data_IF_711163034751
#
_entry.id   IF_711163034751
#
_cell.length_a   1.000
_cell.length_b   1.000
_cell.length_c   1.000
_cell.angle_alpha   90.00
_cell.angle_beta   90.00
_cell.angle_gamma   90.00
#
_symmetry.space_group_name_H-M   'P 1'
#
loop_
_entity.id
_entity.type
_entity.pdbx_description
1 polymer ?
#
# COMPACT_ATOMS: atom_id res chain seq x y z
N UNK A 1 18.27 10.38 5.24
CA UNK A 1 16.77 9.55 4.81
C UNK A 1 16.28 11.02 4.46
N UNK A 2 15.45 10.45 2.91
CA UNK A 2 13.97 11.49 2.84
C UNK A 2 12.91 10.98 3.24
N UNK A 3 12.13 11.44 4.15
CA UNK A 3 10.94 11.23 4.79
C UNK A 3 9.89 11.39 3.34
N UNK A 4 9.66 10.22 3.03
CA UNK A 4 8.43 9.96 2.39
C UNK A 4 7.11 10.98 2.92
N UNK A 5 6.84 11.86 2.21
CA UNK A 5 5.45 12.55 2.95
C UNK A 5 4.18 12.08 3.14
N UNK A 6 4.07 10.93 2.59
CA UNK A 6 3.12 10.13 2.47
C UNK A 6 2.59 9.13 3.91
N UNK A 7 4.28 8.25 3.80
CA UNK A 7 4.39 7.54 5.06
C UNK A 7 4.50 8.56 6.28
N UNK A 8 4.66 9.94 5.93
CA UNK A 8 4.93 10.45 7.45
C UNK A 8 3.87 10.93 8.06
N UNK A 9 2.82 11.43 6.84
CA UNK A 9 1.43 12.30 7.80
C UNK A 9 0.71 10.92 8.16
N UNK A 10 0.81 9.37 7.81
CA UNK A 10 0.22 7.95 8.47
C UNK A 10 0.75 7.74 9.42
N UNK A 11 2.36 7.97 9.87
CA UNK A 11 2.85 7.83 10.80
C UNK A 11 2.65 8.92 11.84
N UNK A 12 2.55 10.11 11.84
CA UNK A 12 2.63 11.17 12.79
C UNK A 12 0.89 10.95 13.53
N UNK A 13 0.08 10.47 12.44
CA UNK A 13 -1.34 10.42 12.88
C UNK A 13 -1.49 9.11 13.78
N UNK A 14 -1.22 8.04 13.73
CA UNK A 14 -0.93 6.88 14.15
C UNK A 14 -0.45 7.05 15.96
N UNK A 15 1.06 8.41 15.89
CA UNK A 15 1.96 8.15 16.85
C UNK A 15 1.18 9.21 18.14
N UNK A 16 0.07 10.29 17.27
CA UNK A 16 -0.60 11.17 17.99
C UNK A 16 -1.82 10.63 18.54
N UNK A 17 -2.34 9.79 17.80
CA UNK A 17 -3.71 9.58 18.04
C UNK A 17 -4.22 7.90 18.38
N UNK A 18 -3.63 7.42 18.70
CA UNK A 18 -3.46 5.97 19.05
C UNK A 18 -2.29 4.90 19.97
N UNK A 19 -2.93 4.42 20.35
CA UNK A 19 -1.50 3.63 21.40
C UNK A 19 -1.05 2.70 21.09
N UNK A 20 -1.42 2.14 19.73
CA UNK A 20 -0.37 1.01 18.60
C UNK A 20 0.69 1.87 17.96
N UNK A 21 1.72 1.00 17.68
CA UNK A 21 3.11 1.70 17.05
C UNK A 21 2.75 1.59 15.06
N UNK A 22 3.64 2.11 14.79
CA UNK A 22 3.27 2.38 13.33
C UNK A 22 3.68 0.70 12.82
N UNK A 23 3.34 0.26 12.01
CA UNK A 23 3.64 -0.74 11.82
C UNK A 23 4.17 -1.10 9.80
N UNK A 24 5.23 0.18 9.74
CA UNK A 24 6.03 0.39 8.98
C UNK A 24 7.01 -0.22 7.96
N UNK A 25 6.33 -0.64 6.65
CA UNK A 25 6.28 -1.96 5.85
C UNK A 25 8.16 -1.58 4.79
N UNK A 26 8.89 -0.90 5.85
CA UNK A 26 9.82 -0.28 4.72
C UNK A 26 10.21 -1.30 3.48
N UNK A 27 10.38 -2.66 4.14
CA UNK A 27 10.93 -3.78 2.75
C UNK A 27 9.63 -3.37 1.67
N UNK A 28 8.83 -3.20 2.03
CA UNK A 28 7.86 -3.18 0.63
C UNK A 28 7.91 -1.81 0.00
N UNK A 29 8.65 -0.48 0.77
CA UNK A 29 8.84 0.57 -0.05
C UNK A 29 10.30 0.28 -0.91
N UNK A 30 11.02 -0.70 -0.38
CA UNK A 30 12.21 -0.82 -1.10
C UNK A 30 12.16 -1.83 -2.20
N UNK A 31 10.87 -2.80 -2.16
CA UNK A 31 11.05 -3.86 -3.16
C UNK A 31 9.89 -2.75 -4.25
N UNK A 32 9.26 -1.56 -4.17
CA UNK A 32 8.56 -0.96 -5.53
C UNK A 32 9.35 0.04 -5.78
N UNK A 33 10.45 0.67 -5.38
CA UNK A 33 11.47 1.52 -5.43
C UNK A 33 12.40 0.54 -6.59
N UNK A 34 12.81 -0.38 -5.82
CA UNK A 34 13.51 -1.30 -6.56
C UNK A 34 12.85 -1.64 -8.25
N UNK A 35 11.78 -2.36 -8.07
CA UNK A 35 10.80 -2.55 -9.09
C UNK A 35 10.55 -1.43 -10.63
N UNK A 36 10.10 -0.32 -9.65
CA UNK A 36 9.88 0.91 -10.31
C UNK A 36 11.49 0.76 -11.78
N UNK A 37 12.28 1.33 -10.53
CA UNK A 37 13.96 1.37 -11.33
C UNK A 37 14.53 0.20 -12.25
N UNK A 38 14.01 -0.65 -12.02
CA UNK A 38 14.22 -1.87 -13.31
C UNK A 38 13.80 -1.96 -13.99
N UNK A 39 12.53 -1.13 -14.18
CA UNK A 39 11.10 -1.06 -15.60
C UNK A 39 11.65 0.57 -16.03
N UNK A 40 12.94 1.61 -15.48
CA UNK A 40 12.39 2.87 -16.26
C UNK A 40 10.97 3.43 -15.74
N UNK A 41 10.30 3.09 -14.31
CA UNK A 41 9.10 3.73 -14.14
C UNK A 41 8.81 4.87 -13.06
N UNK A 42 10.25 5.83 -13.26
CA UNK A 42 10.19 6.30 -12.73
C UNK A 42 9.04 8.13 -12.38
N UNK A 43 7.96 7.54 -13.15
CA UNK A 43 7.28 8.79 -12.91
C UNK A 43 6.51 8.50 -11.27
N UNK A 44 6.89 9.25 -10.48
CA UNK A 44 6.00 9.03 -9.77
C UNK A 44 6.39 7.65 -8.25
N UNK A 45 7.38 7.71 -8.36
CA UNK A 45 8.55 6.59 -7.80
C UNK A 45 8.05 7.05 -6.25
N UNK A 46 8.45 7.74 -5.77
CA UNK A 46 7.98 8.13 -3.50
C UNK A 46 6.33 7.74 -3.36
N UNK A 47 5.12 8.14 -4.25
CA UNK A 47 4.06 8.08 -4.34
C UNK A 47 3.65 6.57 -4.68
N UNK A 48 3.74 5.66 -5.32
CA UNK A 48 3.83 4.79 -5.19
C UNK A 48 3.83 3.41 -4.98
N UNK A 49 5.57 3.91 -4.18
CA UNK A 49 6.20 2.68 -2.95
C UNK A 49 5.78 3.16 -1.94
N UNK A 50 5.24 4.09 -2.01
CA UNK A 50 4.55 4.57 -0.37
C UNK A 50 3.01 4.17 -0.57
N UNK A 51 2.46 3.87 -1.34
CA UNK A 51 1.25 3.76 -1.67
C UNK A 51 1.01 1.82 -1.50
N UNK A 52 2.33 1.53 -2.39
CA UNK A 52 2.37 -0.14 -1.65
C UNK A 52 3.02 -0.48 -0.23
N UNK A 53 3.69 0.11 0.30
CA UNK A 53 4.09 0.15 1.67
C UNK A 53 3.09 0.04 2.61
N UNK A 54 2.28 1.05 2.36
CA UNK A 54 0.71 0.97 3.46
C UNK A 54 -0.04 0.79 3.05
N UNK A 55 -0.15 -0.26 1.73
CA UNK A 55 -1.08 -1.17 1.36
C UNK A 55 -0.59 -2.44 2.60
N UNK A 56 0.12 -3.05 2.42
CA UNK A 56 0.80 -4.12 3.28
C UNK A 56 0.96 -3.74 4.78
N UNK A 57 1.30 -2.35 5.33
CA UNK A 57 0.87 -2.31 6.62
C UNK A 57 -0.33 -2.15 7.25
N UNK A 58 -1.57 -1.34 6.25
CA UNK A 58 -2.78 -1.68 6.38
C UNK A 58 -3.01 -3.41 6.88
N UNK A 59 -2.70 -4.14 5.94
CA UNK A 59 -2.86 -5.84 6.23
C UNK A 59 -2.08 -5.90 6.93
N UNK A 60 -1.63 -5.87 7.53
CA UNK A 60 -0.45 -6.33 9.47
C UNK A 60 -1.50 -5.59 10.44
N UNK A 61 -1.87 -4.60 10.13
CA UNK A 61 -3.02 -4.06 10.95
C UNK A 61 -4.27 -4.94 10.91
N UNK A 62 -4.49 -5.49 10.10
CA UNK A 62 -6.11 -6.45 10.11
C UNK A 62 -5.22 -8.09 10.13
N UNK A 63 -3.95 -8.43 10.25
CA UNK A 63 -3.23 -9.56 11.07
C UNK A 63 -3.27 -9.58 12.52
N UNK A 64 -2.93 -8.15 12.61
CA UNK A 64 -2.37 -8.69 14.33
C UNK A 64 -3.81 -7.86 15.13
N UNK A 65 -4.83 -7.66 14.38
CA UNK A 65 -6.18 -7.75 14.92
C UNK A 65 -6.54 -8.72 15.76
N UNK A 66 -6.30 -10.05 14.87
CA UNK A 66 -6.42 -11.03 15.65
C UNK A 66 -5.40 -11.80 16.80
N UNK A 67 -4.95 -11.19 17.18
CA UNK A 67 -4.09 -11.04 18.07
C UNK A 67 -3.62 -10.69 18.95
N UNK A 68 -4.27 -9.31 19.13
CA UNK A 68 -4.52 -8.13 20.17
C UNK A 68 -5.99 -7.65 20.27
N UNK A 69 -6.27 -8.31 21.24
CA UNK A 69 -8.21 -8.12 21.72
C UNK A 69 -7.97 -6.41 22.54
N UNK A 70 -7.52 -5.94 22.76
CA UNK A 70 -7.21 -5.14 23.86
C UNK A 70 -7.11 -4.06 23.04
N UNK A 71 -6.76 -3.94 21.77
CA UNK A 71 -6.37 -2.74 20.85
C UNK A 71 -6.90 -3.18 19.47
N UNK A 72 -8.15 -4.30 19.55
CA UNK A 72 -8.42 -4.84 18.23
C UNK A 72 -9.36 -3.63 16.90
N UNK A 73 -10.24 -2.55 18.07
CA UNK A 73 -11.05 -1.87 17.13
C UNK A 73 -9.90 -0.78 16.83
N UNK A 74 -8.36 -0.27 17.32
CA UNK A 74 -7.91 0.37 17.13
C UNK A 74 -7.09 -0.12 15.58
N UNK A 75 -6.91 -1.36 16.02
CA UNK A 75 -6.11 -1.85 14.67
C UNK A 75 -6.76 -2.12 13.46
N UNK A 76 -8.35 -2.51 13.34
CA UNK A 76 -9.09 -2.62 12.62
C UNK A 76 -9.54 -1.11 11.67
N UNK A 77 -9.71 0.06 12.44
CA UNK A 77 -9.83 1.38 12.38
C UNK A 77 -8.16 2.15 11.07
N UNK A 78 -7.05 1.56 12.05
CA UNK A 78 -5.96 1.93 11.15
C UNK A 78 -6.02 1.14 10.07
N UNK A 79 -6.07 0.10 9.63
CA UNK A 79 -6.02 -0.67 8.37
C UNK A 79 -7.21 -0.39 7.39
N UNK A 80 -8.45 0.27 8.00
CA UNK A 80 -9.47 0.45 7.24
C UNK A 80 -8.80 2.35 7.05
N UNK A 81 -8.65 3.47 7.63
CA UNK A 81 -7.90 4.42 7.52
C UNK A 81 -6.82 4.45 6.45
N UNK A 82 -5.66 3.69 6.59
CA UNK A 82 -4.22 3.89 5.59
C UNK A 82 -5.36 3.30 4.04
N UNK A 83 -5.62 2.01 4.36
CA UNK A 83 -6.63 1.88 2.89
C UNK A 83 -6.98 3.11 2.18
N UNK A 84 -7.70 3.36 2.87
CA UNK A 84 -8.79 5.03 2.36
C UNK A 84 -7.97 6.21 2.32
N UNK A 85 -6.43 6.30 2.44
CA UNK A 85 -6.03 7.12 2.48
C UNK A 85 -5.24 7.16 1.34
N UNK A 86 -4.66 5.80 0.86
CA UNK A 86 -4.04 4.66 -0.54
C UNK A 86 -4.98 5.68 -1.46
N UNK A 87 -6.32 5.07 -1.17
CA UNK A 87 -7.65 5.34 -2.42
C UNK A 87 -7.32 6.92 -2.95
N UNK A 88 -7.63 7.67 -1.69
CA UNK A 88 -7.64 8.98 -1.82
C UNK A 88 -5.89 9.60 -2.34
N UNK A 89 -5.04 9.61 -2.11
CA UNK A 89 -3.67 9.53 -2.96
C UNK A 89 -3.90 9.54 -4.67
N UNK A 90 -4.30 8.38 -4.54
CA UNK A 90 -4.44 7.85 -6.39
C UNK A 90 -5.30 8.83 -6.85
N UNK A 91 -6.63 8.73 -6.19
CA UNK A 91 -7.69 9.91 -6.62
C UNK A 91 -6.82 10.96 -6.63
N UNK A 92 -6.73 11.81 -6.10
CA UNK A 92 -5.85 13.47 -6.22
C UNK A 92 -4.79 13.34 -6.86
N UNK A 93 -4.14 12.67 -7.48
CA UNK A 93 -3.17 12.20 -8.19
C UNK A 93 -3.72 12.15 -9.59
N UNK A 94 -4.78 11.52 -9.87
CA UNK A 94 -5.59 10.82 -11.30
C UNK A 94 -4.69 9.33 -11.50
N UNK A 95 -4.22 9.21 -10.51
CA UNK A 95 -4.02 7.65 -10.77
C UNK A 95 -4.86 6.47 -11.20
N UNK A 96 -6.24 7.22 -11.61
CA UNK A 96 -7.31 5.98 -11.71
C UNK A 96 -7.13 4.61 -12.19
N UNK A 97 -6.21 4.56 -13.36
CA UNK A 97 -5.95 2.45 -13.04
C UNK A 97 -5.05 2.15 -12.07
N UNK A 98 -4.36 2.57 -11.60
CA UNK A 98 -3.99 1.97 -10.50
C UNK A 98 -4.41 2.23 -9.52
N UNK A 99 -5.57 3.18 -9.07
CA UNK A 99 -6.81 2.81 -8.03
C UNK A 99 -7.64 1.70 -8.47
N UNK A 100 -7.78 1.36 -9.41
CA UNK A 100 -8.48 0.08 -9.76
C UNK A 100 -7.40 -1.15 -9.75
N UNK A 101 -6.57 -1.27 -9.85
CA UNK A 101 -5.71 -2.12 -9.99
C UNK A 101 -5.20 -2.74 -8.07
N UNK A 102 -5.35 -1.72 -6.73
CA UNK A 102 -5.28 -1.76 -6.20
C UNK A 102 -6.06 -2.30 -5.44
N UNK A 103 -7.94 -1.61 -5.81
CA UNK A 103 -8.89 -2.11 -5.70
C UNK A 103 -8.87 -3.29 -6.06
N UNK A 104 -8.86 -4.55 -7.15
CA UNK A 104 -8.97 -5.76 -7.75
C UNK A 104 -7.94 -6.41 -6.77
N UNK A 105 -6.80 -5.73 -7.03
CA UNK A 105 -6.11 -7.17 -6.01
C UNK A 105 -5.86 -7.06 -4.38
N UNK A 106 -7.04 -6.14 -4.09
CA UNK A 106 -6.78 -6.14 -2.67
C UNK A 106 -8.03 -7.27 -2.36
N UNK A 107 -9.21 -7.42 -3.31
CA UNK A 107 -10.15 -8.06 -2.77
C UNK A 107 -9.55 -9.69 -3.40
N UNK A 108 -8.67 -10.51 -4.33
CA UNK A 108 -7.40 -11.46 -4.72
C UNK A 108 -6.95 -11.97 -3.30
N UNK A 109 -6.15 -11.12 -2.69
CA UNK A 109 -4.91 -11.09 -1.49
C UNK A 109 -6.11 -11.12 -0.48
N UNK A 110 -7.15 -10.41 0.01
CA UNK A 110 -8.26 -11.06 1.33
C UNK A 110 -8.75 -12.13 0.29
N UNK A 111 -9.43 -13.22 -0.67
CA UNK A 111 -10.00 -13.86 -0.84
C UNK A 111 -8.53 -15.47 -0.39
N UNK A 112 -6.97 -14.89 -0.94
CA UNK A 112 -6.11 -16.17 -1.01
C UNK A 112 -5.67 -16.24 0.61
N UNK A 113 -6.18 -15.04 1.26
CA UNK A 113 -5.25 -15.37 3.24
C UNK A 113 -6.75 -16.47 3.60
N UNK A 114 -7.39 -15.94 3.00
CA UNK A 114 -9.21 -16.34 3.76
C UNK A 114 -9.20 -18.00 3.23
N UNK A 115 -8.43 -18.71 2.04
CA UNK A 115 -8.63 -19.81 1.60
C UNK A 115 -6.74 -20.75 1.90
N UNK A 116 -6.03 -19.70 2.42
CA UNK A 116 -4.38 -20.56 2.85
C UNK A 116 -3.92 -20.44 2.07
N UNK A 117 -4.02 -19.59 0.89
CA UNK A 117 -3.10 -19.53 -0.51
C UNK A 117 -2.21 -17.97 -0.83
N UNK A 118 -1.09 -18.59 -0.73
CA UNK A 118 -0.08 -17.50 -0.58
C UNK A 118 0.18 -16.21 -1.85
N UNK A 119 -0.59 -17.11 -2.80
CA UNK A 119 -0.58 -15.58 -4.30
C UNK A 119 -0.61 -14.18 -3.87
N UNK A 120 0.75 -13.86 -4.03
CA UNK A 120 0.36 -12.22 -4.51
C UNK A 120 1.10 -11.54 -5.68
N UNK A 121 0.56 -10.67 -6.25
CA UNK A 121 -0.07 -9.89 -7.27
C UNK A 121 0.43 -8.86 -7.83
N UNK A 122 0.24 -8.74 -6.52
CA UNK A 122 0.11 -6.84 -6.79
C UNK A 122 1.08 -6.09 -7.20
N UNK A 123 2.06 -6.39 -6.84
CA UNK A 123 3.62 -5.83 -7.42
C UNK A 123 3.71 -5.81 -9.15
N UNK A 124 3.76 -6.93 -9.25
CA UNK A 124 3.81 -7.33 -11.12
C UNK A 124 2.21 -6.53 -11.54
N UNK A 125 1.00 -6.46 -11.12
CA UNK A 125 0.13 -5.51 -11.24
C UNK A 125 -0.02 -4.81 -11.55
N UNK A 126 0.91 -3.72 -10.42
CA UNK A 126 1.27 -2.45 -10.05
C UNK A 126 1.91 -2.02 -11.79
N UNK A 127 2.92 -2.84 -12.03
CA UNK A 127 4.05 -2.46 -13.13
C UNK A 127 3.26 -2.89 -14.31
N UNK A 128 2.38 -3.80 -14.49
CA UNK A 128 1.79 -4.21 -16.17
C UNK A 128 0.60 -3.02 -16.10
N UNK A 129 0.46 -2.23 -15.23
CA UNK A 129 -0.90 -1.52 -15.18
C UNK A 129 0.05 -0.06 -15.72
N UNK A 130 1.19 0.48 -15.05
CA UNK A 130 2.42 1.38 -15.37
C UNK A 130 2.74 1.32 -16.73
N UNK A 131 3.20 0.47 -17.48
CA UNK A 131 3.70 -0.07 -18.19
C UNK A 131 2.26 0.46 -19.86
N UNK A 132 0.89 0.02 -19.11
CA UNK A 132 -0.09 0.52 -20.04
C UNK A 132 -0.04 2.10 -20.08
N UNK A 133 0.03 2.85 -19.92
CA UNK A 133 0.04 3.69 -19.47
C UNK A 133 1.07 4.78 -20.25
N UNK A 134 2.36 4.19 -20.26
CA UNK A 134 3.24 4.85 -20.78
C UNK A 134 3.41 4.70 -22.56
N UNK A 135 3.11 5.40 -23.32
CA UNK A 135 2.78 5.57 -24.78
C UNK A 135 3.97 5.05 -25.46
N UNK A 136 4.34 3.62 -25.93
CA UNK A 136 5.31 3.06 -26.90
C UNK A 136 5.40 3.67 -27.52
N UNK A 137 6.55 4.78 -27.21
CA UNK A 137 7.27 5.50 -28.67
C UNK A 137 8.37 4.45 -29.59
N UNK A 138 7.97 3.96 -30.45
CA UNK A 138 8.36 3.33 -31.85
C UNK A 138 9.30 3.89 -31.80
#
# INVERSE_FOLDING_TARGET
MMTNPFIEYINNFINDNTPLPFLKREDKYQEMVQALTEHNLTEYTELISACYSLFYTALDYHLTAQEQHDYLPYAVLLGDFISSYVAEILYKHNLFDLLKTFAYSTKEIMLNLLTNKSEDKLLENIITTLKKQVPQWT
#
